data_IF_368085569546
#
_entry.id   IF_368085569546
#
_cell.length_a   1.000
_cell.length_b   1.000
_cell.length_c   1.000
_cell.angle_alpha   90.00
_cell.angle_beta   90.00
_cell.angle_gamma   90.00
#
_symmetry.space_group_name_H-M   'P 1'
#
loop_
_entity.id
_entity.type
_entity.pdbx_description
1 polymer ?
#
# COMPACT_ATOMS: atom_id res chain seq x y z
N UNK A 1 -9.05 -4.44 17.46
CA UNK A 1 -8.27 -3.03 17.22
C UNK A 1 -8.83 -3.52 15.76
N UNK A 2 -9.00 -2.46 14.74
CA UNK A 2 -9.15 -2.12 13.55
C UNK A 2 -7.52 -2.76 12.68
N UNK A 3 -7.36 -3.31 12.19
CA UNK A 3 -5.98 -3.94 11.05
C UNK A 3 -6.09 -2.75 10.22
N UNK A 4 -4.92 -2.57 10.08
CA UNK A 4 -4.38 -0.90 8.72
C UNK A 4 -4.60 -2.14 7.51
N UNK A 5 -5.55 -1.50 6.49
CA UNK A 5 -5.31 -2.48 5.34
C UNK A 5 -3.99 -1.62 4.23
N UNK A 6 -3.23 -2.70 4.67
CA UNK A 6 -1.82 -1.99 3.53
C UNK A 6 -2.01 -3.23 2.34
N UNK A 7 -1.35 -2.65 0.95
CA UNK A 7 -1.41 -3.76 -0.44
C UNK A 7 -0.15 -3.53 -0.53
N UNK A 8 -0.22 -4.72 -1.14
CA UNK A 8 1.70 -4.71 -1.86
C UNK A 8 0.89 -4.81 -2.93
N UNK A 9 1.71 -3.47 -4.04
CA UNK A 9 1.02 -3.56 -5.03
C UNK A 9 2.69 -4.01 -6.29
N UNK A 10 2.27 -4.18 -7.13
CA UNK A 10 3.15 -4.47 -8.41
C UNK A 10 3.11 -3.38 -9.94
N UNK A 11 3.66 -2.84 -10.07
CA UNK A 11 3.18 -2.19 -11.46
C UNK A 11 3.54 -3.45 -12.65
N UNK A 12 2.62 -3.38 -13.28
CA UNK A 12 2.27 -4.15 -14.79
C UNK A 12 2.92 -3.13 -15.19
N UNK A 13 3.83 -3.07 -16.21
CA UNK A 13 4.56 -2.67 -17.56
C UNK A 13 4.02 -3.26 -18.90
N UNK A 14 3.51 -4.04 -18.88
CA UNK A 14 2.64 -4.82 -20.13
C UNK A 14 1.12 -4.18 -19.99
N UNK A 15 0.97 -3.89 -20.91
CA UNK A 15 -0.89 -3.93 -21.74
C UNK A 15 -1.21 -5.94 -21.80
N UNK A 16 -1.55 -6.36 -21.02
CA UNK A 16 -1.97 -7.44 -20.54
C UNK A 16 -3.30 -7.52 -21.06
N UNK A 17 -4.13 -8.50 -22.07
CA UNK A 17 -5.32 -8.40 -21.97
C UNK A 17 -6.31 -9.04 -20.76
N UNK A 18 -5.86 -8.18 -19.57
CA UNK A 18 -6.88 -8.75 -18.49
C UNK A 18 -8.48 -8.53 -18.29
N UNK A 19 -9.05 -9.51 -17.96
CA UNK A 19 -10.46 -9.55 -18.38
C UNK A 19 -11.24 -8.59 -16.62
N UNK A 20 -11.48 -7.65 -17.49
CA UNK A 20 -11.83 -6.29 -16.18
C UNK A 20 -12.28 -6.77 -15.01
N UNK A 21 -12.52 -7.64 -14.60
CA UNK A 21 -13.16 -8.33 -13.33
C UNK A 21 -13.03 -8.18 -11.78
N UNK A 22 -11.48 -7.34 -11.34
CA UNK A 22 -11.29 -7.29 -10.27
C UNK A 22 -9.92 -5.66 -9.99
N UNK A 23 -10.42 -4.77 -9.73
CA UNK A 23 -9.78 -3.48 -9.19
C UNK A 23 -8.59 -3.08 -10.03
N UNK A 24 -8.52 -3.09 -11.44
CA UNK A 24 -7.69 -1.99 -11.67
C UNK A 24 -7.68 -0.62 -12.10
N UNK A 25 -6.62 -0.10 -11.41
CA UNK A 25 -6.42 1.56 -11.17
C UNK A 25 -5.05 1.62 -11.85
N UNK A 26 -4.96 2.68 -12.94
CA UNK A 26 -4.19 2.73 -13.74
C UNK A 26 -2.59 3.69 -13.07
N UNK A 27 -1.86 3.70 -13.35
CA UNK A 27 -0.59 2.58 -14.53
C UNK A 27 -1.13 1.15 -13.67
N UNK A 28 -1.67 -0.01 -14.17
CA UNK A 28 -2.34 -1.22 -13.94
C UNK A 28 -1.62 -1.93 -13.03
N UNK A 29 -1.51 -1.52 -11.39
CA UNK A 29 -0.94 -2.34 -10.67
C UNK A 29 -1.87 -3.35 -10.19
N UNK A 30 -1.32 -4.73 -9.55
CA UNK A 30 -1.95 -5.65 -9.49
C UNK A 30 -1.62 -5.69 -7.31
N UNK A 31 -2.32 -5.10 -6.76
CA UNK A 31 -2.47 -5.06 -5.38
C UNK A 31 -2.87 -6.28 -4.41
N UNK A 32 -2.44 -6.42 -3.97
CA UNK A 32 -2.63 -7.80 -2.80
C UNK A 32 -2.39 -7.43 -1.12
N UNK A 33 -3.65 -6.90 -0.54
CA UNK A 33 -4.02 -7.01 1.21
C UNK A 33 -2.96 -7.75 1.35
N UNK A 34 -2.50 -6.96 2.76
CA UNK A 34 -1.34 -7.69 3.25
C UNK A 34 -2.16 -7.53 4.98
N UNK A 35 -2.28 -8.75 5.50
CA UNK A 35 -2.77 -8.25 7.17
C UNK A 35 -1.36 -8.93 8.31
N UNK A 36 -1.65 -7.90 9.31
CA UNK A 36 -1.03 -8.20 10.62
C UNK A 36 0.09 -6.90 10.08
N UNK A 37 -0.21 -5.98 9.99
CA UNK A 37 0.90 -4.70 9.96
C UNK A 37 0.30 -4.09 10.76
N UNK A 38 1.43 -3.20 11.89
CA UNK A 38 1.22 -2.76 13.47
C UNK A 38 1.23 -0.84 12.63
N UNK A 39 -0.65 -0.63 12.80
CA UNK A 39 -0.52 1.41 12.10
C UNK A 39 0.63 1.56 12.98
N UNK A 40 0.72 1.64 13.79
CA UNK A 40 1.99 2.36 14.57
C UNK A 40 3.69 2.41 14.44
N UNK A 41 3.65 1.25 13.57
CA UNK A 41 5.07 1.42 12.83
C UNK A 41 5.05 2.10 11.71
N UNK A 42 4.08 2.87 11.07
CA UNK A 42 4.18 3.75 10.21
C UNK A 42 4.65 4.81 10.94
N UNK A 43 5.36 5.80 9.96
CA UNK A 43 6.11 7.46 10.04
C UNK A 43 4.67 8.01 10.26
N UNK A 44 5.02 9.17 10.73
CA UNK A 44 3.68 10.49 10.76
C UNK A 44 4.06 11.15 9.45
N UNK A 45 4.85 10.81 8.62
CA UNK A 45 5.39 11.29 7.37
C UNK A 45 3.86 11.08 5.96
N UNK A 46 4.07 9.66 6.44
CA UNK A 46 3.59 8.65 5.33
C UNK A 46 1.94 8.80 6.05
N UNK A 47 1.56 9.19 7.19
CA UNK A 47 -0.04 9.11 8.02
C UNK A 47 -0.12 10.36 7.22
N UNK A 48 0.57 11.43 7.18
CA UNK A 48 0.28 13.07 6.68
C UNK A 48 0.23 13.10 5.17
N UNK A 49 1.11 12.25 4.41
CA UNK A 49 0.48 12.17 3.01
C UNK A 49 -0.29 11.41 2.56
N UNK A 50 -1.12 10.50 3.39
CA UNK A 50 -2.33 9.41 3.01
C UNK A 50 -3.32 10.15 4.38
N UNK A 51 -3.65 11.25 4.73
CA UNK A 51 -4.38 12.55 4.93
C UNK A 51 -4.60 13.59 3.93
N UNK A 52 -4.17 13.58 2.94
CA UNK A 52 -3.78 14.59 2.34
C UNK A 52 -4.29 14.23 1.02
N UNK A 53 -3.94 12.51 0.67
CA UNK A 53 -4.00 12.60 -0.64
C UNK A 53 -5.24 10.82 -0.68
N UNK A 54 -5.65 10.92 0.72
CA UNK A 54 -6.44 9.71 1.01
C UNK A 54 -5.55 8.34 0.56
N UNK A 55 -4.32 8.70 0.61
CA UNK A 55 -3.41 7.17 0.04
C UNK A 55 -1.94 7.24 0.18
N UNK A 56 -1.15 6.69 0.91
CA UNK A 56 0.40 6.62 0.56
C UNK A 56 1.11 5.94 0.15
N UNK A 57 1.95 6.14 -0.24
CA UNK A 57 2.85 4.90 -1.37
C UNK A 57 4.70 4.92 -0.49
N UNK A 58 4.70 4.18 -0.17
CA UNK A 58 6.09 3.69 0.16
C UNK A 58 6.72 2.65 -0.92
N UNK A 59 8.49 2.91 -1.07
CA UNK A 59 8.73 2.33 -2.07
C UNK A 59 9.27 1.23 -1.22
N UNK A 60 9.81 -0.16 -1.90
CA UNK A 60 10.66 -1.39 -1.39
C UNK A 60 11.19 -1.66 -0.21
N UNK A 61 12.59 -0.23 -0.30
CA UNK A 61 13.49 0.19 0.53
C UNK A 61 12.55 0.35 2.04
N UNK A 62 11.85 1.07 2.06
CA UNK A 62 11.58 1.89 3.39
C UNK A 62 10.09 1.06 3.77
N UNK A 63 9.53 0.12 2.74
CA UNK A 63 8.73 -0.58 3.46
C UNK A 63 9.53 -1.95 3.82
N UNK A 64 10.62 -2.37 3.58
CA UNK A 64 11.52 -3.56 4.55
C UNK A 64 11.94 -2.89 5.70
N UNK A 65 12.23 -1.47 5.72
CA UNK A 65 12.58 -0.92 6.86
C UNK A 65 12.14 -0.53 7.60
N UNK A 66 10.50 -0.24 7.57
CA UNK A 66 9.37 0.16 8.45
C UNK A 66 8.54 -0.97 8.84
N UNK A 67 8.41 -1.75 7.72
CA UNK A 67 7.20 -2.81 8.25
C UNK A 67 7.93 -4.29 8.26
N UNK A 68 9.22 -4.25 7.96
CA UNK A 68 10.13 -5.80 7.93
C UNK A 68 9.47 -6.51 6.79
N UNK A 69 9.16 -5.62 5.58
CA UNK A 69 8.14 -6.87 4.31
C UNK A 69 9.67 -6.74 3.26
N UNK A 70 9.38 -8.18 3.16
CA UNK A 70 10.24 -8.79 1.61
C UNK A 70 8.99 -8.36 0.40
N UNK A 71 10.12 -7.04 0.05
CA UNK A 71 9.14 -6.60 -1.33
C UNK A 71 10.52 -6.71 -1.93
N UNK A 72 9.28 -6.91 -3.49
CA UNK A 72 10.50 -7.26 -4.56
C UNK A 72 10.72 -5.44 -5.11
N UNK A 73 11.62 -5.37 -6.14
CA UNK A 73 12.24 -3.66 -6.85
C UNK A 73 11.07 -3.55 -7.57
N UNK A 74 9.99 -4.15 -8.00
CA UNK A 74 9.26 -3.69 -8.91
C UNK A 74 7.96 -3.33 -8.08
N UNK A 75 7.85 -3.89 -6.84
CA UNK A 75 7.03 -3.67 -6.21
C UNK A 75 6.66 -2.50 -5.42
N UNK A 76 5.78 -2.34 -4.50
CA UNK A 76 5.50 -0.86 -3.67
C UNK A 76 4.62 -1.01 -2.61
N UNK A 77 4.37 -0.66 -1.84
CA UNK A 77 3.55 -0.52 -0.40
C UNK A 77 2.65 0.62 -0.95
N UNK A 78 0.85 0.16 -1.09
CA UNK A 78 0.06 1.49 -1.17
C UNK A 78 -1.10 1.25 0.84
N UNK A 79 -1.14 2.34 1.43
CA UNK A 79 -1.62 2.63 2.42
C UNK A 79 -2.45 3.24 2.01
N UNK A 80 -3.64 3.10 2.44
CA UNK A 80 -5.16 3.89 2.67
C UNK A 80 -5.51 4.62 3.54
N UNK A 81 -5.59 5.70 3.78
CA UNK A 81 -6.08 6.76 4.75
C UNK A 81 -7.14 6.16 5.57
N UNK A 82 -8.06 5.41 4.98
CA UNK A 82 -9.78 4.98 5.86
C UNK A 82 -9.11 4.30 7.09
N UNK A 83 -7.94 3.86 6.85
CA UNK A 83 -7.60 2.54 8.29
C UNK A 83 -6.75 3.23 9.24
N UNK A 84 -5.99 4.04 8.67
CA UNK A 84 -5.25 5.42 9.81
C UNK A 84 -6.11 6.06 10.51
N UNK A 85 -7.05 6.77 10.38
CA UNK A 85 -7.96 7.56 11.15
C UNK A 85 -8.77 6.68 12.34
N UNK A 86 -8.57 5.37 12.74
CA UNK A 86 -9.67 5.00 13.55
C UNK A 86 -9.55 4.97 14.48
N UNK A 87 -8.43 6.04 15.33
CA UNK A 87 -8.09 6.63 17.02
C UNK A 87 -7.72 8.07 16.81
N UNK A 88 -8.51 8.64 16.04
CA UNK A 88 -8.70 10.03 16.96
C UNK A 88 -9.74 10.47 18.32
#
# INVERSE_FOLDING_TARGET
MKKLRISRCREVKQSLPIPLSRHIVAPYAICKDLEGVDPSSIPNDIVETAREKGYAIINPQSAQQLLGLEIGEDEYIKIFLEDLVTNG
#
